data_IF_414590356439
#
_entry.id   IF_414590356439
#
_cell.length_a   1.000
_cell.length_b   1.000
_cell.length_c   1.000
_cell.angle_alpha   90.00
_cell.angle_beta   90.00
_cell.angle_gamma   90.00
#
_symmetry.space_group_name_H-M   'P 1'
#
loop_
_entity.id
_entity.type
_entity.pdbx_description
1 polymer ?
#
# COMPACT_ATOMS: atom_id res chain seq x y z
N UNK A 1 -5.74 0.46 8.15
CA UNK A 1 -6.25 0.15 7.81
C UNK A 1 -6.89 0.17 6.34
N UNK A 2 -6.30 0.56 5.09
CA UNK A 2 -6.74 -0.62 4.20
C UNK A 2 -6.82 -1.86 4.36
N UNK A 3 -7.56 -2.29 4.68
CA UNK A 3 -7.17 -4.05 5.10
C UNK A 3 -5.68 -4.70 4.20
N UNK A 4 -5.00 -5.01 5.03
CA UNK A 4 -4.00 -5.12 4.67
C UNK A 4 -3.50 -5.91 2.86
N UNK A 5 -5.16 -6.06 2.55
CA UNK A 5 -5.10 -6.42 1.09
C UNK A 5 -5.19 -5.09 0.03
N UNK A 6 -4.26 -3.90 0.93
CA UNK A 6 -4.59 -2.36 -0.27
C UNK A 6 -3.22 -2.74 -0.78
N UNK A 7 -1.90 -3.08 0.21
CA UNK A 7 -0.70 -3.14 0.14
C UNK A 7 0.08 -3.94 -0.67
N UNK A 8 -0.51 -5.31 -1.09
CA UNK A 8 -0.38 -6.50 -1.23
C UNK A 8 0.17 -6.31 -2.81
N UNK A 9 1.22 -7.04 -3.02
CA UNK A 9 1.44 -7.46 -4.77
C UNK A 9 0.88 -7.62 -5.70
N UNK A 10 -0.62 -8.25 -5.65
CA UNK A 10 -2.03 -8.31 -5.89
C UNK A 10 -2.90 -7.54 -5.38
N UNK A 11 -3.28 -6.41 -4.82
CA UNK A 11 -4.20 -5.42 -4.34
C UNK A 11 -5.34 -6.78 -4.53
N UNK A 12 -5.83 -6.19 -3.06
CA UNK A 12 -6.91 -7.08 -3.00
C UNK A 12 -8.02 -5.98 -2.87
N UNK A 13 -8.59 -5.41 -3.97
CA UNK A 13 -8.97 -3.68 -3.61
C UNK A 13 -10.76 -4.11 -3.79
N UNK A 14 -11.32 -5.00 -3.71
CA UNK A 14 -12.43 -5.41 -3.40
C UNK A 14 -12.64 -4.78 -2.31
N UNK A 15 -14.42 -3.97 -2.87
CA UNK A 15 -14.93 -3.05 -1.75
C UNK A 15 -15.65 -4.08 -0.69
N UNK A 16 -16.17 -5.18 -1.34
CA UNK A 16 -16.84 -6.11 -0.26
C UNK A 16 -15.44 -6.61 0.56
N UNK A 17 -14.31 -6.78 -0.01
CA UNK A 17 -13.42 -7.33 1.61
C UNK A 17 -13.39 -5.90 2.27
N UNK A 18 -13.13 -5.33 2.04
CA UNK A 18 -12.66 -3.49 2.83
C UNK A 18 -13.96 -4.14 3.89
N UNK A 19 -14.90 -3.70 3.05
CA UNK A 19 -16.46 -3.81 3.93
C UNK A 19 -16.80 -4.71 5.41
N UNK A 20 -15.96 -5.83 4.82
CA UNK A 20 -15.54 -7.08 5.97
C UNK A 20 -14.44 -6.94 6.49
N UNK A 21 -13.83 -5.91 7.38
CA UNK A 21 -12.48 -5.92 8.11
C UNK A 21 -11.35 -6.20 7.24
N UNK A 22 -11.43 -6.82 5.89
CA UNK A 22 -10.23 -7.99 5.68
C UNK A 22 -10.42 -8.85 5.78
N UNK A 23 -11.89 -9.64 6.47
CA UNK A 23 -12.00 -11.43 6.89
C UNK A 23 -12.46 -11.76 5.66
N UNK A 24 -11.63 -11.77 4.18
CA UNK A 24 -12.37 -12.02 3.02
C UNK A 24 -11.58 -13.42 2.55
N UNK A 25 -10.47 -13.80 3.50
CA UNK A 25 -9.60 -15.24 2.75
C UNK A 25 -10.38 -16.27 2.50
N UNK A 26 -11.79 -16.50 3.12
CA UNK A 26 -12.76 -18.07 3.14
C UNK A 26 -14.09 -17.84 2.46
N UNK A 27 -13.85 -15.57 1.42
CA UNK A 27 -15.51 -15.56 1.14
C UNK A 27 -15.33 -14.93 0.14
N UNK A 28 -13.96 -14.85 -0.89
CA UNK A 28 -13.76 -14.54 -2.06
C UNK A 28 -14.58 -15.73 -3.03
N UNK A 29 -15.08 -15.11 -4.50
CA UNK A 29 -15.42 -16.05 -5.16
C UNK A 29 -14.97 -15.35 -6.58
N UNK A 30 -14.74 -15.88 -7.95
CA UNK A 30 -14.48 -15.85 -9.19
C UNK A 30 -12.94 -15.35 -9.23
N UNK A 31 -12.97 -13.98 -10.25
CA UNK A 31 -11.67 -13.53 -9.72
C UNK A 31 -11.38 -13.10 -8.99
N UNK A 32 -11.78 -12.56 -7.95
CA UNK A 32 -11.23 -12.26 -6.69
C UNK A 32 -10.53 -13.18 -5.53
N UNK A 33 -10.57 -14.58 -6.21
CA UNK A 33 -9.93 -15.53 -5.23
C UNK A 33 -8.61 -15.90 -5.49
N UNK A 34 -8.15 -14.96 -6.62
CA UNK A 34 -6.95 -15.12 -6.76
C UNK A 34 -5.93 -14.24 -6.34
N UNK A 35 -6.29 -13.43 -5.78
CA UNK A 35 -5.39 -12.41 -4.74
C UNK A 35 -5.67 -12.72 -3.35
N UNK A 36 -6.82 -13.60 -2.75
CA UNK A 36 -7.26 -14.23 -1.48
C UNK A 36 -7.39 -15.39 -1.42
N UNK A 37 -7.56 -16.34 -1.98
CA UNK A 37 -7.12 -18.15 -1.95
C UNK A 37 -8.02 -18.53 -3.01
N UNK A 38 -6.59 -19.33 -4.33
CA UNK A 38 -6.76 -19.76 -5.04
C UNK A 38 -8.18 -21.07 -5.15
N UNK A 39 -8.07 -21.92 -3.74
CA UNK A 39 -8.29 -23.16 -3.61
C UNK A 39 -10.29 -22.40 -3.64
N UNK A 40 -10.17 -21.27 -3.40
CA UNK A 40 -12.10 -20.81 -3.39
C UNK A 40 -12.78 -20.94 -4.89
N UNK A 41 -11.41 -20.89 -5.95
CA UNK A 41 -12.36 -20.73 -7.31
C UNK A 41 -12.27 -22.46 -7.91
N UNK A 42 -12.52 -23.23 -6.65
CA UNK A 42 -13.43 -24.83 -6.80
C UNK A 42 -14.39 -24.65 -5.37
N UNK A 43 -14.40 -23.85 -4.69
CA UNK A 43 -15.65 -24.07 -3.88
C UNK A 43 -16.89 -24.41 -4.71
N UNK A 44 -18.00 -24.71 -3.52
CA UNK A 44 -19.50 -24.61 -4.25
C UNK A 44 -20.06 -23.46 -4.00
N UNK A 45 -21.07 -23.33 -4.77
CA UNK A 45 -21.71 -21.73 -5.40
C UNK A 45 -20.76 -20.80 -6.13
N UNK A 46 -19.46 -21.38 -6.02
CA UNK A 46 -18.67 -20.43 -7.05
C UNK A 46 -19.30 -19.91 -8.53
N UNK A 47 -19.53 -18.66 -9.05
CA UNK A 47 -19.58 -18.43 -10.02
C UNK A 47 -19.47 -19.43 -11.25
N UNK A 48 -19.60 -19.06 -12.32
CA UNK A 48 -19.58 -20.05 -13.24
C UNK A 48 -18.69 -18.96 -14.29
N UNK A 49 -18.87 -18.30 -14.31
CA UNK A 49 -17.89 -16.58 -14.87
C UNK A 49 -18.27 -15.50 -14.24
N UNK A 50 -17.14 -14.72 -13.86
CA UNK A 50 -16.83 -13.61 -13.48
C UNK A 50 -15.89 -12.37 -14.14
N UNK A 51 -16.09 -11.38 -14.63
CA UNK A 51 -15.60 -9.95 -14.79
C UNK A 51 -15.35 -8.93 -13.80
N UNK A 52 -14.15 -8.86 -13.62
CA UNK A 52 -13.85 -7.49 -12.91
C UNK A 52 -13.42 -6.69 -13.70
N UNK A 53 -13.96 -5.39 -13.66
CA UNK A 53 -13.71 -3.74 -14.11
C UNK A 53 -12.50 -3.68 -13.35
N UNK A 54 -11.34 -2.24 -13.87
CA UNK A 54 -11.22 -1.63 -12.91
C UNK A 54 -11.59 -0.80 -11.69
N UNK A 55 -11.10 -1.59 -10.59
CA UNK A 55 -11.64 -0.61 -9.38
C UNK A 55 -10.91 0.12 -8.54
N UNK A 56 -10.87 1.23 -8.28
CA UNK A 56 -10.35 1.58 -7.49
C UNK A 56 -10.39 1.86 -5.83
N UNK A 57 -9.14 1.92 -5.28
CA UNK A 57 -9.17 2.37 -3.76
C UNK A 57 -7.89 3.07 -3.58
N UNK A 58 -8.77 4.08 -2.39
CA UNK A 58 -7.66 4.87 -2.25
C UNK A 58 -7.61 5.05 -0.67
N UNK A 59 -6.47 4.95 -0.17
CA UNK A 59 -5.93 5.84 1.22
C UNK A 59 -5.29 6.58 1.40
N UNK A 60 -5.80 7.82 1.99
CA UNK A 60 -5.27 8.76 2.75
C UNK A 60 -4.94 8.71 3.81
N UNK A 61 -3.33 9.11 4.65
CA UNK A 61 -3.55 8.51 5.88
C UNK A 61 -2.48 9.50 6.47
N UNK A 62 -2.20 9.66 7.52
CA UNK A 62 -1.19 10.52 8.06
C UNK A 62 -0.33 9.10 9.70
N UNK A 63 0.77 9.68 9.90
CA UNK A 63 1.20 8.84 11.20
C UNK A 63 0.53 9.84 12.49
N UNK A 64 0.32 10.99 12.19
CA UNK A 64 -0.23 12.36 13.16
C UNK A 64 -1.78 12.54 12.96
N UNK A 65 -1.73 13.19 11.82
CA UNK A 65 -3.01 13.81 12.07
C UNK A 65 -4.49 12.92 11.58
N UNK A 66 -5.35 12.62 12.29
CA UNK A 66 -6.67 11.90 11.53
C UNK A 66 -7.36 12.40 11.25
N UNK A 67 -8.48 12.31 10.55
CA UNK A 67 -9.39 12.90 9.24
C UNK A 67 -10.43 13.61 9.87
N UNK A 68 -10.76 13.85 11.90
CA UNK A 68 -10.84 14.69 12.27
C UNK A 68 -10.31 16.33 12.29
N UNK A 69 -8.72 15.92 12.46
CA UNK A 69 -8.20 17.03 12.24
C UNK A 69 -8.28 17.61 10.65
N UNK A 70 -8.36 16.78 9.74
CA UNK A 70 -8.12 17.40 7.94
C UNK A 70 -9.62 17.85 8.11
N UNK A 71 -10.83 17.55 8.60
CA UNK A 71 -12.58 18.17 8.62
C UNK A 71 -12.25 19.38 9.62
N UNK A 72 -11.85 19.33 10.67
CA UNK A 72 -11.72 20.52 11.31
C UNK A 72 -11.04 21.64 10.88
N UNK A 73 -9.94 21.53 10.16
CA UNK A 73 -8.55 22.45 10.04
C UNK A 73 -9.20 22.66 8.15
N UNK A 74 -9.76 22.11 7.25
CA UNK A 74 -9.62 21.83 6.10
C UNK A 74 -10.44 23.65 5.80
N UNK A 75 -9.74 24.25 4.90
CA UNK A 75 -10.09 25.59 4.66
C UNK A 75 -10.37 27.01 5.77
N UNK A 76 -9.19 26.60 6.40
CA UNK A 76 -9.16 27.55 7.90
C UNK A 76 -8.40 28.01 8.28
N UNK A 77 -7.92 29.26 8.13
CA UNK A 77 -6.66 29.65 9.01
C UNK A 77 -6.57 29.42 10.28
N UNK A 78 -5.08 28.40 10.69
CA UNK A 78 -4.59 28.43 11.88
C UNK A 78 -4.57 29.02 12.63
N UNK A 79 -5.07 29.56 13.65
CA UNK A 79 -4.67 30.68 15.09
C UNK A 79 -3.31 29.49 15.78
N UNK A 80 -2.81 30.52 17.25
CA UNK A 80 -1.78 29.81 17.54
C UNK A 80 -2.06 28.56 18.33
N UNK A 81 -3.37 28.24 18.90
CA UNK A 81 -3.57 27.35 19.39
C UNK A 81 -3.98 26.20 18.69
N UNK A 82 -4.29 26.11 17.27
CA UNK A 82 -4.47 24.92 16.38
C UNK A 82 -2.86 24.60 15.58
N UNK A 83 -2.18 25.60 15.41
CA UNK A 83 -0.84 25.40 15.47
C UNK A 83 0.03 24.47 16.16
N UNK A 84 -0.11 24.56 17.00
CA UNK A 84 0.28 24.58 18.74
C UNK A 84 -0.31 23.18 19.09
N UNK A 85 -1.56 22.41 18.68
CA UNK A 85 -2.13 21.50 18.65
C UNK A 85 -2.05 20.20 17.22
N UNK A 86 -1.34 20.76 16.60
CA UNK A 86 -1.01 20.10 15.35
C UNK A 86 0.44 19.55 15.73
N UNK A 87 1.12 20.75 15.78
CA UNK A 87 2.87 20.31 16.05
C UNK A 87 3.19 19.77 17.35
N UNK A 88 1.75 19.50 18.28
CA UNK A 88 1.94 18.63 19.04
C UNK A 88 1.60 16.92 18.83
N UNK A 89 0.88 17.01 17.98
CA UNK A 89 0.82 15.85 17.51
C UNK A 89 1.93 14.77 16.77
N UNK A 90 2.68 15.75 16.17
CA UNK A 90 4.09 15.43 15.41
C UNK A 90 5.06 15.01 16.54
N UNK A 91 5.29 13.44 16.38
CA UNK A 91 6.51 13.37 17.64
C UNK A 91 7.66 14.30 16.76
N UNK A 92 8.61 12.47 15.87
CA UNK A 92 9.69 13.15 14.89
C UNK A 92 9.07 13.51 13.68
N UNK A 93 8.63 13.04 12.70
CA UNK A 93 8.04 13.77 11.17
C UNK A 93 6.42 13.79 11.20
N UNK A 94 5.89 14.53 10.49
CA UNK A 94 4.38 13.93 10.04
C UNK A 94 5.02 13.22 8.51
N UNK A 95 4.69 12.15 8.52
CA UNK A 95 4.34 11.39 7.32
C UNK A 95 2.85 11.22 6.48
N UNK A 96 2.79 11.84 5.44
CA UNK A 96 2.08 11.54 4.53
C UNK A 96 1.53 9.93 3.81
N UNK A 97 1.24 9.48 3.60
CA UNK A 97 0.88 7.85 2.98
C UNK A 97 -0.14 8.13 1.75
N UNK A 98 -0.03 7.74 0.58
CA UNK A 98 -0.96 7.68 -0.67
C UNK A 98 -1.00 6.40 -0.69
N UNK A 99 -1.70 5.68 -0.82
CA UNK A 99 -1.32 4.06 -1.93
C UNK A 99 -2.43 4.17 -2.35
N UNK A 100 -1.84 4.18 -4.15
CA UNK A 100 -2.66 3.85 -5.10
C UNK A 100 -3.02 2.45 -5.47
N UNK A 101 -4.28 1.70 -5.24
CA UNK A 101 -4.34 0.98 -6.02
C UNK A 101 -5.01 0.49 -7.30
N UNK A 102 -4.52 0.46 -8.46
CA UNK A 102 -5.50 0.13 -9.73
C UNK A 102 -6.04 -1.06 -9.84
N UNK A 103 -7.28 -1.65 -8.97
CA UNK A 103 -7.58 -2.99 -9.15
C UNK A 103 -7.53 -3.89 -10.56
N UNK A 104 -7.19 -5.11 -10.54
CA UNK A 104 -6.85 -5.92 -11.35
C UNK A 104 -8.60 -5.97 -12.98
N UNK A 105 -7.94 -5.70 -13.57
CA UNK A 105 -8.79 -6.41 -14.85
C UNK A 105 -8.55 -8.21 -14.70
N UNK A 106 -9.93 -9.13 -13.83
CA UNK A 106 -10.21 -9.92 -13.61
C UNK A 106 -11.12 -10.69 -14.40
N UNK A 107 -10.46 -11.86 -14.66
CA UNK A 107 -11.83 -13.20 -15.46
C UNK A 107 -11.35 -14.62 -14.76
N UNK A 108 -12.28 -14.89 -14.35
CA UNK A 108 -12.58 -16.25 -14.20
C UNK A 108 -13.73 -17.51 -14.95
N UNK A 109 -13.18 -18.54 -15.32
CA UNK A 109 -14.05 -19.65 -15.61
C UNK A 109 -13.53 -20.95 -15.23
N UNK A 110 -15.14 -21.01 -14.54
CA UNK A 110 -15.30 -22.40 -13.65
C UNK A 110 -13.88 -22.37 -12.71
N UNK A 111 -12.72 -23.50 -12.89
CA UNK A 111 -11.62 -23.13 -12.07
C UNK A 111 -10.55 -22.52 -12.11
N UNK A 112 -10.55 -21.82 -13.54
CA UNK A 112 -9.41 -20.88 -13.34
C UNK A 112 -9.75 -19.80 -13.45
N UNK A 113 -9.13 -18.68 -13.19
CA UNK A 113 -8.65 -16.80 -13.13
C UNK A 113 -7.48 -16.26 -13.78
N UNK A 114 -7.59 -15.11 -13.86
CA UNK A 114 -6.80 -14.21 -14.59
C UNK A 114 -6.82 -13.24 -13.67
N UNK A 115 -5.45 -11.91 -13.50
CA UNK A 115 -6.05 -11.30 -13.10
C UNK A 115 -4.81 -10.25 -13.67
N UNK A 116 -4.74 -8.64 -14.05
CA UNK A 116 -4.04 -8.28 -14.29
C UNK A 116 -3.55 -6.73 -13.18
N UNK A 117 -2.99 -6.52 -12.56
CA UNK A 117 -2.77 -5.61 -11.76
C UNK A 117 -1.79 -4.33 -11.48
N UNK A 118 -2.03 -3.03 -11.23
CA UNK A 118 -0.62 -2.25 -11.05
C UNK A 118 -0.96 -1.74 -9.66
N UNK A 119 -0.32 -1.96 -8.80
CA UNK A 119 0.02 -1.27 -8.01
C UNK A 119 0.79 -0.17 -7.65
N UNK A 120 0.77 0.77 -6.27
CA UNK A 120 2.25 1.74 -5.87
C UNK A 120 2.03 1.99 -4.43
N UNK A 121 2.96 2.13 -3.61
CA UNK A 121 2.71 2.76 -2.53
C UNK A 121 3.44 3.93 -2.50
N UNK A 122 3.42 5.21 -1.77
CA UNK A 122 4.41 6.73 -1.85
C UNK A 122 4.50 7.02 -0.12
N UNK A 123 5.09 7.13 0.08
CA UNK A 123 5.43 8.11 1.02
C UNK A 123 6.56 9.00 1.16
N UNK A 124 5.80 10.25 1.64
CA UNK A 124 6.54 11.35 2.12
C UNK A 124 6.60 12.44 3.60
N UNK A 125 7.75 12.10 4.24
CA UNK A 125 8.00 12.96 5.38
C UNK A 125 8.71 13.74 5.69
N UNK A 126 8.23 14.95 6.44
CA UNK A 126 8.63 16.07 6.98
C UNK A 126 9.21 16.46 8.26
N UNK A 127 10.12 16.36 8.66
CA UNK A 127 10.55 16.38 9.76
C UNK A 127 9.86 17.94 10.82
N UNK A 128 9.81 17.47 11.97
CA UNK A 128 9.09 18.19 12.88
C UNK A 128 9.16 19.81 12.79
N UNK A 129 10.43 19.82 12.66
CA UNK A 129 11.11 21.58 13.16
C UNK A 129 10.82 21.86 11.24
N UNK A 130 10.68 21.63 10.19
CA UNK A 130 10.06 21.94 9.14
C UNK A 130 9.03 21.99 8.93
N UNK A 131 7.95 20.91 9.70
CA UNK A 131 6.44 21.72 10.35
C UNK A 131 6.08 22.54 11.11
N UNK A 132 7.08 22.88 11.56
CA UNK A 132 7.22 24.10 13.11
C UNK A 132 7.35 25.28 12.10
N UNK A 133 8.44 24.96 10.85
CA UNK A 133 9.01 26.34 10.61
C UNK A 133 7.71 26.35 9.01
N UNK A 134 7.20 25.58 8.36
CA UNK A 134 5.93 25.67 8.15
C UNK A 134 5.13 26.65 8.78
N UNK A 135 4.54 25.95 9.39
CA UNK A 135 3.07 26.64 10.56
C UNK A 135 3.56 28.05 10.97
N UNK A 136 4.69 28.24 11.92
CA UNK A 136 4.58 29.04 12.64
C UNK A 136 6.04 30.36 12.02
N UNK A 137 6.72 29.90 10.55
CA UNK A 137 7.86 30.62 10.49
C UNK A 137 8.66 30.43 11.61
N UNK A 138 9.83 31.59 11.76
CA UNK A 138 11.03 31.59 12.31
C UNK A 138 10.57 32.65 13.57
N UNK A 139 9.62 33.49 13.61
CA UNK A 139 9.94 34.77 14.87
C UNK A 139 9.97 33.74 15.82
N UNK A 140 9.53 32.58 16.53
CA UNK A 140 8.86 32.07 18.07
C UNK A 140 10.51 31.87 18.45
N UNK A 141 11.32 31.44 17.30
CA UNK A 141 12.76 30.55 17.74
C UNK A 141 13.84 31.12 16.67
N UNK A 142 14.03 32.51 17.37
CA UNK A 142 15.22 33.17 16.77
C UNK A 142 16.05 33.77 17.63
N UNK A 143 16.39 33.03 18.47
CA UNK A 143 17.67 33.42 19.90
C UNK A 143 19.00 32.71 19.37
N UNK A 144 20.09 33.07 19.63
CA UNK A 144 21.38 32.34 19.33
C UNK A 144 21.43 31.26 19.78
N UNK A 145 21.92 30.20 18.69
CA UNK A 145 22.15 28.68 19.02
C UNK A 145 20.87 28.02 18.85
N UNK A 146 19.47 28.90 18.46
CA UNK A 146 18.58 28.14 17.65
C UNK A 146 18.09 27.61 16.25
N UNK A 147 17.93 26.72 15.68
CA UNK A 147 18.18 26.44 14.41
C UNK A 147 16.70 25.27 13.91
N UNK A 148 16.14 25.37 12.85
CA UNK A 148 15.75 24.51 12.25
C UNK A 148 16.17 23.47 11.71
N UNK A 149 15.61 21.73 12.06
CA UNK A 149 16.04 21.00 10.81
C UNK A 149 15.06 20.29 10.06
N UNK A 150 15.06 19.78 8.89
CA UNK A 150 14.43 19.10 8.07
C UNK A 150 15.04 17.37 8.39
N UNK A 151 15.46 17.19 9.71
CA UNK A 151 15.58 15.74 10.16
C UNK A 151 14.41 15.08 10.23
N UNK A 152 14.50 14.09 9.54
CA UNK A 152 13.59 12.76 9.39
C UNK A 152 12.39 13.15 8.49
N UNK A 153 13.14 14.35 7.40
CA UNK A 153 12.39 14.41 5.93
C UNK A 153 12.81 13.02 5.49
N UNK A 154 12.05 13.33 4.34
CA UNK A 154 12.36 11.68 3.08
C UNK A 154 11.02 11.54 2.17
N UNK A 155 11.45 10.44 1.45
CA UNK A 155 10.43 9.81 0.38
C UNK A 155 10.99 8.18 0.39
N UNK A 156 9.82 7.35 -0.01
CA UNK A 156 10.27 6.49 -0.45
C UNK A 156 8.44 5.86 -1.20
N UNK A 157 9.47 5.44 -2.39
CA UNK A 157 8.21 4.70 -3.40
C UNK A 157 8.76 3.38 -4.44
N UNK A 158 7.55 2.76 -4.56
CA UNK A 158 7.41 1.55 -6.03
C UNK A 158 5.92 1.68 -6.56
N UNK A 159 6.32 1.10 -7.60
CA UNK A 159 5.35 1.04 -8.39
C UNK A 159 5.06 -0.43 -9.59
N UNK A 160 4.47 -1.30 -9.74
CA UNK A 160 5.07 -2.43 -10.12
C UNK A 160 3.46 -2.86 -10.70
N UNK A 161 3.48 -3.74 -12.05
CA UNK A 161 2.50 -4.28 -12.47
C UNK A 161 2.26 -6.21 -12.11
N UNK A 162 1.20 -6.58 -11.32
CA UNK A 162 1.63 -8.23 -11.22
C UNK A 162 0.28 -8.97 -12.15
N UNK A 163 0.51 -9.45 -13.29
CA UNK A 163 0.24 -10.67 -13.79
C UNK A 163 -0.07 -11.82 -13.20
N UNK A 164 -1.49 -12.24 -12.95
CA UNK A 164 -1.29 -13.54 -12.16
C UNK A 164 -2.44 -14.52 -12.84
N UNK A 165 -2.43 -16.00 -13.00
CA UNK A 165 -3.53 -17.29 -13.24
C UNK A 165 -3.32 -17.46 -12.20
N UNK A 166 -4.61 -18.02 -12.02
CA UNK A 166 -5.00 -19.36 -11.13
C UNK A 166 -5.66 -20.38 -11.60
N UNK A 167 -5.50 -21.65 -10.57
CA UNK A 167 -6.00 -23.02 -10.93
C UNK A 167 -6.76 -23.82 -9.28
N UNK A 168 -7.80 -23.86 -9.38
CA UNK A 168 -8.09 -25.18 -8.33
C UNK A 168 -8.60 -26.13 -8.28
N UNK A 169 -8.15 -27.66 -7.87
CA UNK A 169 -8.45 -28.71 -7.48
C UNK A 169 -9.38 -29.33 -6.58
N UNK A 170 -11.22 -29.56 -6.47
CA UNK A 170 -11.22 -29.97 -5.56
C UNK A 170 -11.46 -32.00 -5.33
N UNK A 171 -11.04 -31.85 -3.81
CA UNK A 171 -11.37 -33.11 -3.53
C UNK A 171 -12.57 -33.30 -2.54
N UNK A 172 -12.64 -34.78 -2.60
CA UNK A 172 -14.51 -35.17 -1.48
C UNK A 172 -13.26 -36.01 -0.54
N UNK A 173 -13.70 -35.75 0.88
CA UNK A 173 -13.19 -36.05 1.86
C UNK A 173 -14.05 -36.18 2.86
N UNK A 174 -13.68 -37.44 4.00
CA UNK A 174 -14.90 -38.18 4.80
C UNK A 174 -15.33 -36.47 5.95
N UNK A 175 -14.61 -35.61 5.96
CA UNK A 175 -15.26 -34.27 6.62
C UNK A 175 -15.87 -33.45 5.90
N UNK A 176 -15.67 -33.23 4.41
CA UNK A 176 -16.43 -32.84 3.49
C UNK A 176 -15.58 -32.22 2.42
N UNK A 177 -15.96 -31.08 1.89
CA UNK A 177 -14.98 -30.87 0.65
C UNK A 177 -13.91 -29.92 0.98
N UNK A 178 -12.99 -30.25 0.09
CA UNK A 178 -11.33 -29.93 0.41
C UNK A 178 -11.04 -29.51 -1.31
N UNK A 179 -11.23 -28.52 -1.37
CA UNK A 179 -10.19 -27.56 -2.44
C UNK A 179 -9.03 -27.30 -2.30
N UNK A 180 -7.55 -27.61 -3.22
CA UNK A 180 -6.38 -27.16 -3.25
C UNK A 180 -6.65 -26.16 -4.22
N UNK A 181 -5.38 -24.94 -4.10
CA UNK A 181 -5.73 -23.94 -5.62
C UNK A 181 -3.94 -23.21 -5.13
N UNK A 182 -3.82 -23.01 -6.58
CA UNK A 182 -2.45 -22.45 -6.68
C UNK A 182 -2.36 -21.39 -7.77
N UNK A 183 -1.59 -20.42 -7.31
CA UNK A 183 -1.36 -18.98 -8.16
C UNK A 183 -0.10 -18.79 -8.45
N UNK A 184 -0.03 -18.67 -9.89
CA UNK A 184 1.14 -17.98 -10.51
C UNK A 184 1.10 -16.90 -10.64
N UNK A 185 2.14 -15.77 -10.51
CA UNK A 185 2.18 -14.00 -10.88
C UNK A 185 3.78 -14.40 -11.64
N UNK A 186 3.80 -13.01 -12.40
CA UNK A 186 4.47 -12.10 -12.95
C UNK A 186 4.51 -10.73 -12.65
N UNK A 187 5.60 -10.11 -12.00
CA UNK A 187 5.72 -9.06 -11.64
C UNK A 187 6.94 -8.34 -12.41
N UNK A 188 6.05 -7.06 -12.90
CA UNK A 188 7.20 -6.12 -14.09
C UNK A 188 7.00 -5.09 -12.81
N UNK A 189 8.30 -4.83 -12.50
CA UNK A 189 8.67 -3.32 -11.25
C UNK A 189 8.76 -2.19 -12.35
N UNK A 190 8.35 -1.45 -12.21
CA UNK A 190 8.21 -0.14 -13.15
C UNK A 190 8.94 0.72 -12.19
N UNK A 191 8.66 1.46 -10.69
CA UNK A 191 9.35 2.15 -10.17
C UNK A 191 9.67 2.00 -8.73
N UNK A 192 11.22 1.90 -8.50
CA UNK A 192 11.45 1.88 -7.11
C UNK A 192 12.14 3.35 -6.66
N UNK A 193 12.25 3.74 -5.37
CA UNK A 193 12.95 5.12 -4.82
C UNK A 193 13.02 5.38 -3.70
N UNK A 194 14.07 6.31 -3.26
CA UNK A 194 14.32 6.67 -2.12
C UNK A 194 14.83 8.16 -2.48
N UNK A 195 14.45 9.21 -1.53
CA UNK A 195 14.84 10.24 -0.91
C UNK A 195 15.17 10.74 0.71
N UNK A 196 16.25 10.94 0.94
CA UNK A 196 16.42 11.52 2.50
C UNK A 196 17.49 12.81 2.62
N UNK A 197 17.00 13.35 3.90
CA UNK A 197 17.91 14.43 4.60
C UNK A 197 18.92 13.72 5.02
N UNK A 198 20.43 14.39 4.57
CA UNK A 198 21.41 13.75 5.23
C UNK A 198 21.80 14.78 6.43
N UNK A 199 21.70 15.87 6.16
CA UNK A 199 21.92 17.32 6.96
C UNK A 199 21.08 18.31 6.49
N UNK A 200 20.24 19.00 8.01
CA UNK A 200 20.01 20.53 7.68
C UNK A 200 20.02 21.36 8.67
N UNK A 201 20.28 22.53 8.73
CA UNK A 201 20.24 23.61 9.91
C UNK A 201 19.62 24.81 9.11
N UNK A 202 18.98 25.54 9.61
CA UNK A 202 17.95 26.84 9.16
C UNK A 202 18.19 27.59 10.79
N UNK A 203 18.79 28.51 10.25
CA UNK A 203 19.19 29.78 11.31
C UNK A 203 18.69 30.94 10.98
N UNK A 204 18.49 32.13 11.77
CA UNK A 204 18.38 33.53 11.73
C UNK A 204 19.26 34.71 12.40
N UNK A 205 19.56 33.93 13.37
CA UNK A 205 20.64 34.62 14.93
C UNK A 205 21.49 34.32 14.96
N UNK A 206 22.68 34.77 15.20
CA UNK A 206 22.74 36.31 15.06
C UNK A 206 23.13 36.89 13.16
N UNK A 207 23.05 35.81 12.70
CA UNK A 207 23.29 35.78 11.19
C UNK A 207 22.23 34.86 10.68
N UNK A 208 21.79 35.15 8.97
CA UNK A 208 21.13 33.87 8.47
C UNK A 208 22.33 32.95 7.94
N UNK A 209 22.06 31.79 8.40
CA UNK A 209 22.78 30.46 7.95
C UNK A 209 21.75 29.61 7.79
N UNK A 210 21.89 29.12 6.35
CA UNK A 210 20.93 27.67 6.09
C UNK A 210 22.40 27.12 4.90
N UNK A 211 21.88 25.58 5.48
CA UNK A 211 22.10 24.64 4.59
C UNK A 211 21.13 23.10 4.68
N UNK A 212 21.54 22.77 3.73
CA UNK A 212 20.57 21.00 4.00
C UNK A 212 21.34 20.48 2.68
N UNK A 213 21.31 19.24 2.93
CA UNK A 213 22.29 18.36 1.95
C UNK A 213 20.89 16.99 2.42
N UNK A 214 21.25 16.20 1.32
CA UNK A 214 20.12 15.04 1.21
C UNK A 214 20.29 14.44 -0.26
N UNK A 215 20.08 13.11 -0.52
CA UNK A 215 20.59 12.25 -1.50
C UNK A 215 18.98 11.62 -2.11
N UNK A 216 19.35 11.16 -3.22
CA UNK A 216 17.94 10.45 -3.67
C UNK A 216 18.60 8.82 -4.68
N UNK A 217 17.64 8.24 -4.34
CA UNK A 217 18.51 7.01 -5.36
C UNK A 217 17.22 6.20 -5.97
N UNK A 218 17.07 6.18 -6.94
CA UNK A 218 15.72 5.84 -8.09
C UNK A 218 15.70 5.40 -9.81
N UNK A 219 15.11 4.04 -9.62
CA UNK A 219 14.92 4.06 -11.29
C UNK A 219 14.77 5.31 -11.98
N UNK A 220 15.76 5.38 -13.00
CA UNK A 220 15.51 6.51 -13.85
C UNK A 220 14.36 5.98 -15.26
N UNK A 221 13.35 7.07 -15.74
CA UNK A 221 12.32 6.68 -16.40
C UNK A 221 12.97 7.49 -17.80
N UNK A 222 13.54 8.56 -17.62
CA UNK A 222 13.83 9.83 -18.20
C UNK A 222 14.64 9.66 -19.78
N UNK A 223 15.35 8.29 -20.27
CA UNK A 223 15.83 8.14 -21.29
C UNK A 223 14.91 7.49 -22.41
N UNK A 224 13.46 7.43 -22.27
CA UNK A 224 12.74 7.21 -23.26
C UNK A 224 11.28 6.94 -23.05
N UNK A 225 10.87 7.39 -21.83
CA UNK A 225 9.54 6.69 -21.43
C UNK A 225 8.53 7.64 -21.61
N UNK A 226 7.84 7.30 -22.46
CA UNK A 226 6.37 8.55 -22.80
C UNK A 226 5.49 7.33 -22.23
N UNK A 227 4.08 7.20 -21.13
CA UNK A 227 3.29 6.36 -21.15
C UNK A 227 2.42 7.11 -22.00
N UNK A 228 2.09 6.41 -23.64
CA UNK A 228 1.26 7.28 -24.50
C UNK A 228 0.19 5.91 -24.66
N UNK A 229 0.11 4.69 -23.77
CA UNK A 229 -1.14 3.66 -23.55
C UNK A 229 -0.64 2.69 -22.89
N UNK A 230 -1.85 1.93 -22.48
CA UNK A 230 -1.70 0.69 -21.35
C UNK A 230 -0.48 -0.28 -21.80
N UNK A 231 -0.35 -0.66 -22.92
CA UNK A 231 0.42 -1.21 -23.53
C UNK A 231 2.19 -0.79 -23.25
N UNK A 232 2.78 0.26 -23.21
CA UNK A 232 3.71 1.02 -22.69
C UNK A 232 3.84 0.03 -21.30
N UNK A 233 3.23 0.36 -20.65
CA UNK A 233 3.33 -0.52 -18.65
C UNK A 233 3.35 -1.67 -18.70
N UNK A 234 3.11 -2.91 -20.03
CA UNK A 234 4.22 -4.07 -20.54
C UNK A 234 5.24 -4.16 -21.19
N UNK A 235 5.48 -3.14 -21.49
CA UNK A 235 6.75 -3.04 -22.55
C UNK A 235 8.12 -3.34 -21.87
N UNK A 236 9.42 -3.54 -22.74
CA UNK A 236 10.52 -3.23 -21.95
C UNK A 236 11.19 -2.10 -21.98
N UNK A 237 10.41 -0.93 -22.03
CA UNK A 237 10.75 0.43 -21.95
C UNK A 237 11.04 0.92 -20.06
N UNK A 238 9.23 0.75 -19.84
CA UNK A 238 8.73 0.33 -18.51
C UNK A 238 8.88 -0.56 -17.35
N UNK A 239 10.17 -1.19 -17.83
CA UNK A 239 10.48 -1.95 -16.67
C UNK A 239 12.03 -2.17 -16.31
N UNK A 240 11.56 -1.70 -14.79
CA UNK A 240 13.03 -1.91 -14.19
C UNK A 240 13.55 -2.41 -13.18
N UNK A 241 12.29 -3.87 -13.29
CA UNK A 241 12.63 -5.18 -12.13
C UNK A 241 11.63 -5.93 -13.09
N UNK A 242 11.86 -7.10 -12.01
CA UNK A 242 11.51 -8.36 -12.84
C UNK A 242 11.19 -9.17 -11.37
N UNK A 243 9.94 -10.29 -11.35
CA UNK A 243 9.57 -10.90 -9.96
C UNK A 243 8.63 -12.04 -10.38
N UNK A 244 8.55 -12.85 -9.65
CA UNK A 244 7.71 -13.78 -9.89
C UNK A 244 6.99 -14.29 -8.93
N UNK A 245 5.69 -14.82 -8.49
CA UNK A 245 5.62 -15.13 -6.97
C UNK A 245 4.45 -16.81 -7.65
N UNK A 246 4.93 -17.77 -6.71
CA UNK A 246 3.27 -18.69 -6.19
C UNK A 246 2.41 -18.65 -4.77
N UNK A 247 1.55 -18.67 -5.11
CA UNK A 247 0.52 -19.09 -3.49
C UNK A 247 0.27 -20.15 -4.03
N UNK A 248 0.16 -20.99 -2.43
CA UNK A 248 -1.09 -22.16 -2.36
C UNK A 248 -1.83 -21.91 -1.31
N UNK A 249 -3.01 -22.15 -2.01
CA UNK A 249 -3.96 -22.49 -0.82
C UNK A 249 -4.89 -23.49 -0.70
N UNK A 250 -5.59 -23.80 0.05
CA UNK A 250 -6.46 -24.90 0.39
C UNK A 250 -8.28 -24.04 1.35
N UNK A 251 -8.97 -24.85 1.34
CA UNK A 251 -10.01 -24.77 1.74
C UNK A 251 -10.81 -25.97 1.88
N UNK A 252 -11.51 -25.80 2.88
CA UNK A 252 -12.51 -27.36 3.61
C UNK A 252 -13.59 -26.41 3.86
N UNK A 253 -14.61 -26.99 3.04
CA UNK A 253 -16.38 -26.81 2.94
C UNK A 253 -16.76 -28.38 3.88
N UNK A 254 -17.32 -27.99 5.46
CA UNK A 254 -17.76 -29.10 6.42
C UNK A 254 -18.63 -29.65 6.32
N UNK A 255 -18.90 -30.96 5.93
CA UNK A 255 -20.00 -31.75 5.24
C UNK A 255 -21.55 -31.11 6.52
N UNK A 256 -22.38 -30.82 5.97
CA UNK A 256 -23.61 -30.59 6.76
C UNK A 256 -23.82 -29.66 7.83
N UNK A 257 -22.58 -28.24 7.51
CA UNK A 257 -22.25 -27.06 8.08
C UNK A 257 -21.74 -26.47 7.00
N UNK A 258 -23.05 -25.41 7.28
CA UNK A 258 -22.40 -24.01 6.76
C UNK A 258 -20.90 -23.19 6.87
N UNK A 259 -20.04 -24.14 7.70
CA UNK A 259 -18.77 -23.56 7.97
C UNK A 259 -17.74 -23.87 6.60
N UNK A 260 -17.08 -22.81 6.08
CA UNK A 260 -15.86 -23.23 5.35
C UNK A 260 -14.46 -22.94 6.10
N UNK A 261 -13.52 -23.27 6.04
CA UNK A 261 -12.55 -23.06 6.69
C UNK A 261 -11.36 -22.76 5.43
N UNK A 262 -9.93 -22.10 5.59
CA UNK A 262 -9.88 -21.14 5.06
C UNK A 262 -7.95 -21.32 4.99
N UNK A 263 -7.03 -22.16 4.52
CA UNK A 263 -5.50 -20.96 4.70
C UNK A 263 -5.37 -20.82 3.35
N UNK A 264 -3.69 -19.72 2.92
CA UNK A 264 -3.25 -19.47 1.97
C UNK A 264 -1.99 -19.68 2.06
N UNK A 265 -0.60 -19.44 1.98
CA UNK A 265 0.70 -19.17 1.46
C UNK A 265 0.73 -18.32 -0.07
N UNK A 266 1.00 -16.92 0.52
CA UNK A 266 1.35 -15.90 -0.39
C UNK A 266 2.67 -16.01 -0.31
N UNK A 267 3.38 -15.76 -1.92
CA UNK A 267 4.42 -16.02 -2.32
C UNK A 267 5.16 -17.26 -1.45
N UNK A 268 4.71 -18.35 -1.24
CA UNK A 268 5.31 -19.28 -0.76
C UNK A 268 6.36 -19.50 -1.74
N UNK A 269 6.09 -19.29 -3.12
CA UNK A 269 8.15 -19.62 -3.32
C UNK A 269 7.96 -17.76 -3.94
N UNK A 270 8.84 -16.98 -4.31
CA UNK A 270 8.80 -15.84 -5.12
C UNK A 270 10.22 -15.05 -5.21
N UNK A 271 10.66 -14.33 -6.27
CA UNK A 271 11.92 -13.43 -5.63
C UNK A 271 11.52 -12.19 -6.87
N UNK A 272 12.24 -10.87 -6.77
CA UNK A 272 11.94 -9.95 -7.20
C UNK A 272 13.98 -9.51 -7.90
N UNK A 273 14.00 -9.01 -8.80
CA UNK A 273 15.65 -8.35 -8.92
C UNK A 273 15.15 -7.04 -9.75
N UNK A 274 15.99 -5.96 -9.79
CA UNK A 274 15.87 -5.27 -10.31
C UNK A 274 17.19 -4.58 -11.25
N UNK A 275 16.94 -4.29 -12.23
CA UNK A 275 17.95 -3.27 -13.02
C UNK A 275 18.89 -2.63 -12.63
N UNK A 276 19.86 -2.82 -11.80
CA UNK A 276 21.06 -1.65 -11.43
C UNK A 276 21.82 -0.76 -12.24
N UNK A 277 21.52 -1.25 -13.87
CA UNK A 277 21.93 -0.11 -14.46
C UNK A 277 20.69 1.14 -14.82
N UNK A 278 20.03 0.76 -14.77
CA UNK A 278 18.68 1.88 -14.72
C UNK A 278 18.60 2.63 -12.75
N UNK A 279 19.27 2.43 -12.50
CA UNK A 279 19.91 3.33 -10.94
C UNK A 279 20.17 4.77 -11.90
N UNK A 280 20.04 5.85 -11.13
CA UNK A 280 20.12 7.00 -10.80
C UNK A 280 19.77 7.48 -9.14
N UNK A 281 21.22 7.93 -9.03
CA UNK A 281 21.81 8.85 -7.99
C UNK A 281 22.39 10.09 -7.80
N UNK A 282 21.37 10.81 -7.33
CA UNK A 282 21.45 12.47 -6.66
C UNK A 282 21.60 12.52 -5.17
N UNK A 283 22.77 13.57 -4.95
CA UNK A 283 23.16 13.84 -4.31
C UNK A 283 23.42 15.76 -4.24
N UNK A 284 22.48 16.14 -3.54
CA UNK A 284 22.78 17.98 -3.64
C UNK A 284 23.17 18.18 -2.08
N UNK A 285 23.89 19.51 -1.52
CA UNK A 285 24.22 19.98 -0.72
C UNK A 285 24.37 21.57 -1.13
N UNK A 286 23.32 22.14 -0.62
CA UNK A 286 23.35 23.76 -0.78
C UNK A 286 23.43 24.39 0.40
N UNK A 287 24.26 25.34 0.41
CA UNK A 287 24.36 26.60 1.72
C UNK A 287 24.15 27.79 1.12
N UNK A 288 23.36 28.58 2.44
CA UNK A 288 23.47 30.17 1.92
C UNK A 288 23.38 30.83 3.57
N UNK A 289 24.39 31.64 3.86
CA UNK A 289 25.13 32.20 4.28
C UNK A 289 25.17 33.87 4.42
N UNK A 290 24.94 35.01 5.53
CA UNK A 290 25.10 36.11 5.46
C UNK A 290 26.47 36.01 6.70
N UNK A 291 27.47 36.56 5.96
CA UNK A 291 28.91 36.85 6.45
C UNK A 291 28.88 38.45 7.53
N UNK A 292 29.93 38.42 8.59
CA UNK A 292 29.95 39.45 9.37
C UNK A 292 29.59 40.66 8.94
N UNK A 293 29.81 40.91 7.36
CA UNK A 293 29.73 42.43 6.31
C UNK A 293 28.11 42.60 6.13
N UNK A 294 27.31 41.32 6.57
CA UNK A 294 25.98 41.75 5.90
C UNK A 294 25.87 40.91 4.32
N UNK A 295 26.92 40.84 3.67
CA UNK A 295 27.21 39.77 2.41
C UNK A 295 26.43 38.76 2.38
N UNK A 296 25.69 38.24 1.68
CA UNK A 296 25.12 36.96 1.18
C UNK A 296 26.46 36.10 0.59
N UNK A 297 26.42 34.81 0.72
CA UNK A 297 27.68 33.86 0.15
C UNK A 297 26.33 32.46 -0.30
N UNK A 298 26.35 32.28 -1.11
CA UNK A 298 25.37 30.76 -1.81
C UNK A 298 26.68 29.86 -2.22
N UNK A 299 26.76 28.50 -1.76
CA UNK A 299 27.15 27.42 -2.16
C UNK A 299 26.04 26.04 -2.79
N UNK A 300 26.42 25.82 -3.84
CA UNK A 300 25.53 24.21 -4.44
C UNK A 300 26.65 23.32 -4.90
N UNK A 301 26.43 22.27 -3.77
CA UNK A 301 27.42 21.41 -5.02
C UNK A 301 26.25 19.77 -5.29
N UNK A 302 26.19 19.52 -6.58
CA UNK A 302 25.39 18.55 -6.78
C UNK A 302 26.39 17.00 -7.54
N UNK A 303 25.82 16.04 -6.77
CA UNK A 303 26.70 14.95 -7.55
C UNK A 303 25.55 13.94 -7.99
N UNK A 304 25.67 13.48 -9.25
CA UNK A 304 24.76 13.05 -9.90
C UNK A 304 25.30 11.87 -10.79
N UNK A 305 24.86 10.33 -10.44
CA UNK A 305 25.55 8.81 -10.36
C UNK A 305 24.36 8.22 -11.36
N UNK A 306 24.65 8.30 -12.67
CA UNK A 306 23.40 7.26 -13.71
C UNK A 306 23.83 6.08 -14.36
N UNK A 307 25.15 5.50 -13.89
CA UNK A 307 25.46 4.02 -14.31
C UNK A 307 25.77 3.53 -12.80
N UNK A 308 25.49 1.97 -12.73
CA UNK A 308 26.06 0.95 -11.78
C UNK A 308 27.46 1.16 -11.54
N UNK A 309 28.41 1.30 -12.24
CA UNK A 309 29.64 1.22 -11.94
C UNK A 309 30.14 2.51 -11.48
N UNK A 310 29.42 3.73 -11.45
CA UNK A 310 29.81 4.61 -10.88
C UNK A 310 28.95 5.05 -9.59
N UNK A 311 27.59 4.12 -9.17
CA UNK A 311 27.21 4.10 -8.19
C UNK A 311 27.82 3.29 -7.16
N UNK A 312 28.71 2.07 -7.53
CA UNK A 312 29.11 1.09 -6.56
C UNK A 312 30.69 1.57 -6.63
N UNK A 313 31.21 2.82 -7.00
CA UNK A 313 32.56 3.63 -6.73
C UNK A 313 31.80 4.23 -5.29
N UNK A 314 31.11 4.85 -5.88
CA UNK A 314 30.59 6.19 -4.04
C UNK A 314 30.08 5.55 -2.81
N UNK A 315 30.55 4.91 -1.84
CA UNK A 315 30.18 4.28 -0.93
C UNK A 315 28.71 4.55 -0.49
N UNK A 316 28.81 6.19 -0.34
CA UNK A 316 27.62 6.31 -0.25
C UNK A 316 26.20 5.96 -0.96
N UNK A 317 26.43 6.16 -2.30
CA UNK A 317 25.39 5.53 -3.60
C UNK A 317 25.35 3.92 -3.15
N UNK A 318 25.81 3.26 -2.80
CA UNK A 318 26.34 2.00 -2.91
C UNK A 318 25.32 1.52 -1.21
N UNK A 319 25.87 2.50 -0.15
CA UNK A 319 25.00 1.92 0.96
C UNK A 319 23.75 2.36 0.60
N UNK A 320 23.02 3.44 0.03
CA UNK A 320 21.52 3.42 -0.14
C UNK A 320 20.91 2.62 -1.31
N UNK A 321 21.99 2.28 -1.95
CA UNK A 321 21.08 1.11 -3.01
C UNK A 321 20.73 -0.16 -2.47
N UNK A 322 22.01 -0.38 -1.78
CA UNK A 322 22.18 -1.70 -1.02
C UNK A 322 20.83 -2.04 0.12
N UNK A 323 20.80 -0.81 0.50
CA UNK A 323 19.49 -0.08 1.81
C UNK A 323 17.81 -0.64 0.62
N UNK A 324 17.87 -0.17 -0.10
CA UNK A 324 16.90 -0.18 -1.07
C UNK A 324 16.45 -1.27 -1.51
N UNK A 325 17.50 -2.58 -2.29
CA UNK A 325 17.36 -3.50 -2.43
C UNK A 325 17.26 -4.73 -1.31
N UNK A 326 17.81 -4.40 -0.08
CA UNK A 326 17.64 -5.33 1.25
C UNK A 326 15.78 -5.88 0.89
N UNK A 327 15.44 -5.16 1.11
CA UNK A 327 13.57 -5.15 1.28
C UNK A 327 13.16 -4.74 -0.81
N UNK A 328 13.41 -5.19 -1.09
CA UNK A 328 13.28 -5.26 -2.80
C UNK A 328 12.32 -6.35 -3.86
N UNK A 329 11.89 -7.04 -3.09
CA UNK A 329 10.69 -7.74 -3.22
C UNK A 329 9.42 -7.58 -2.42
N UNK A 330 8.69 -9.06 -2.68
CA UNK A 330 7.53 -9.61 -2.37
C UNK A 330 7.04 -9.96 -0.56
N UNK A 331 6.57 -9.56 0.09
CA UNK A 331 6.66 -10.71 1.35
C UNK A 331 5.89 -11.79 1.35
N UNK A 332 6.43 -13.04 1.53
CA UNK A 332 5.60 -13.99 1.99
C UNK A 332 4.62 -14.02 3.24
N UNK A 333 3.49 -13.87 3.34
CA UNK A 333 2.43 -13.86 3.84
C UNK A 333 1.70 -15.32 3.74
N UNK A 334 0.99 -15.49 5.37
CA UNK A 334 0.19 -16.34 5.35
C UNK A 334 -0.92 -16.14 5.88
N UNK A 335 -1.88 -16.48 5.70
CA UNK A 335 -3.59 -16.40 5.75
C UNK A 335 -4.57 -17.17 5.95
N UNK A 336 -5.12 -16.98 7.35
CA UNK A 336 -6.19 -18.05 7.18
C UNK A 336 -7.42 -17.41 8.11
N UNK A 337 -8.58 -18.23 7.61
CA UNK A 337 -9.82 -17.76 8.14
C UNK A 337 -10.99 -18.96 8.04
N UNK A 338 -12.16 -18.33 8.50
CA UNK A 338 -13.27 -18.87 8.53
C UNK A 338 -14.37 -18.41 7.83
N UNK A 339 -15.57 -18.86 7.63
CA UNK A 339 -17.18 -18.64 7.27
C UNK A 339 -17.90 -18.93 7.34
N UNK A 340 -19.34 -18.43 8.02
CA UNK A 340 -20.34 -19.13 8.18
C UNK A 340 -21.62 -18.65 7.14
N UNK A 341 -22.30 -19.32 6.54
CA UNK A 341 -23.32 -18.63 5.85
C UNK A 341 -24.92 -19.72 6.18
N UNK A 342 -25.35 -18.68 6.98
CA UNK A 342 -26.99 -18.77 7.17
C UNK A 342 -28.13 -18.15 6.45
N UNK A 343 -28.71 -18.63 5.70
CA UNK A 343 -29.72 -17.74 4.80
C UNK A 343 -28.96 -16.54 4.02
N UNK A 344 -29.88 -15.30 4.57
CA UNK A 344 -29.15 -14.44 4.52
C UNK A 344 -28.09 -13.60 4.75
N UNK A 345 -27.46 -14.37 6.05
CA UNK A 345 -26.46 -13.45 7.03
C UNK A 345 -25.28 -14.83 6.37
N UNK A 346 -24.34 -14.01 6.37
CA UNK A 346 -22.82 -14.23 6.21
C UNK A 346 -21.75 -13.63 6.94
N UNK A 347 -21.10 -14.45 8.27
CA UNK A 347 -20.19 -14.38 8.81
C UNK A 347 -18.72 -14.88 8.31
N UNK A 348 -17.95 -14.01 8.86
CA UNK A 348 -16.64 -13.95 8.33
C UNK A 348 -15.39 -13.76 9.54
N UNK A 349 -14.68 -14.65 9.15
CA UNK A 349 -13.02 -14.45 10.55
C UNK A 349 -11.72 -14.82 9.89
N UNK A 350 -11.01 -13.89 10.00
CA UNK A 350 -9.92 -14.15 9.40
C UNK A 350 -8.66 -13.52 10.46
N UNK A 351 -7.35 -13.46 9.93
CA UNK A 351 -5.93 -13.27 10.37
C UNK A 351 -4.75 -13.75 9.28
N UNK A 352 -4.09 -12.32 9.44
CA UNK A 352 -2.63 -12.72 8.23
C UNK A 352 -1.84 -12.63 9.12
N UNK A 353 -0.05 -13.50 9.20
CA UNK A 353 0.98 -13.38 9.47
C UNK A 353 2.03 -13.27 8.30
N UNK A 354 2.95 -12.07 8.59
CA UNK A 354 3.81 -11.82 8.13
C UNK A 354 5.09 -12.21 7.89
N UNK A 355 5.59 -13.29 7.36
CA UNK A 355 6.41 -14.44 7.66
C UNK A 355 8.30 -13.64 6.73
N UNK A 356 7.60 -12.70 5.52
CA UNK A 356 9.19 -11.89 5.82
C UNK A 356 9.61 -9.73 5.27
N UNK A 357 9.97 -9.52 5.66
CA UNK A 357 9.95 -8.20 4.93
C UNK A 357 9.83 -7.95 3.21
N UNK A 358 9.63 -6.62 2.84
CA UNK A 358 9.32 -6.37 1.04
C UNK A 358 8.12 -4.61 1.66
N UNK A 359 8.77 -4.98 -0.17
CA UNK A 359 8.37 -3.40 -0.87
C UNK A 359 6.75 -3.29 0.32
N UNK A 360 5.98 -4.05 -0.20
CA UNK A 360 4.63 -4.37 0.31
C UNK A 360 4.41 -3.64 1.94
N UNK A 361 3.77 -2.95 2.37
CA UNK A 361 3.45 -2.54 3.67
C UNK A 361 2.41 -3.42 4.30
N UNK A 362 2.37 -4.79 4.02
CA UNK A 362 1.98 -5.52 4.82
C UNK A 362 1.76 -5.68 6.27
N UNK A 363 0.71 -4.98 7.72
CA UNK A 363 1.36 -5.15 8.70
C UNK A 363 1.99 -6.69 8.95
N UNK A 364 2.78 -6.69 9.91
CA UNK A 364 3.17 -7.86 10.43
C UNK A 364 2.37 -9.27 10.75
N UNK A 365 1.15 -8.52 11.64
CA UNK A 365 -0.01 -9.19 11.81
C UNK A 365 -0.98 -8.47 11.85
N UNK A 366 -2.44 -9.57 10.93
CA UNK A 366 -3.41 -8.68 11.59
C UNK A 366 -4.55 -9.67 11.85
N UNK A 367 -5.68 -9.31 12.60
CA UNK A 367 -6.81 -10.16 12.59
C UNK A 367 -8.17 -9.35 12.49
N UNK A 368 -9.14 -9.60 11.50
CA UNK A 368 -10.73 -8.94 11.23
C UNK A 368 -11.57 -9.82 11.51
N UNK A 369 -12.44 -9.34 11.16
CA UNK A 369 -14.00 -9.99 11.19
C UNK A 369 -15.25 -9.01 10.63
N UNK A 370 -16.38 -9.74 10.18
CA UNK A 370 -17.34 -9.24 9.04
C UNK A 370 -18.34 -9.87 9.27
N UNK A 371 -19.50 -8.69 8.78
CA UNK A 371 -20.86 -9.80 8.45
C UNK A 371 -21.78 -8.89 7.05
N UNK A 372 -22.14 -10.07 6.15
CA UNK A 372 -22.98 -9.37 5.44
C UNK A 372 -24.09 -10.08 5.51
N UNK A 373 -25.06 -8.72 5.33
CA UNK A 373 -26.55 -9.40 5.24
C UNK A 373 -27.33 -9.07 3.88
N UNK A 374 -27.95 -9.94 3.45
CA UNK A 374 -28.94 -9.57 2.53
C UNK A 374 -30.54 -9.27 2.63
N UNK A 375 -30.62 -8.56 2.49
CA UNK A 375 -32.23 -7.91 3.31
C UNK A 375 -32.98 -8.37 1.61
N UNK A 376 -32.11 -7.24 0.81
CA UNK A 376 -32.99 -8.27 -0.19
C UNK A 376 -32.00 -8.56 -1.25
N UNK A 377 -32.15 -9.51 -2.17
CA UNK A 377 -30.90 -10.44 -3.52
C UNK A 377 -30.38 -9.39 -3.87
N UNK A 378 -30.66 -8.22 -4.04
CA UNK A 378 -29.93 -7.34 -4.78
C UNK A 378 -29.08 -6.18 -3.90
N UNK A 379 -29.79 -5.84 -2.68
CA UNK A 379 -28.56 -5.10 -1.66
C UNK A 379 -27.97 -5.66 -0.53
N UNK A 380 -26.87 -6.03 -0.96
CA UNK A 380 -26.28 -6.77 0.92
C UNK A 380 -25.57 -5.50 1.18
N UNK A 381 -25.54 -5.02 2.61
CA UNK A 381 -25.35 -4.68 3.63
C UNK A 381 -24.33 -5.45 4.37
N UNK A 382 -23.01 -4.67 4.19
CA UNK A 382 -21.55 -5.08 5.20
C UNK A 382 -21.29 -4.02 6.33
N UNK A 383 -20.52 -5.13 7.48
CA UNK A 383 -19.82 -4.07 8.02
C UNK A 383 -18.63 -5.38 8.96
N UNK A 384 -17.70 -4.59 9.23
CA UNK A 384 -16.31 -5.33 9.82
C UNK A 384 -15.52 -4.58 10.52
N UNK A 385 -14.80 -4.91 11.68
CA UNK A 385 -13.53 -4.75 12.08
C UNK A 385 -12.45 -5.69 11.95
N UNK A 386 -11.46 -4.72 12.26
CA UNK A 386 -10.21 -5.63 12.15
C UNK A 386 -9.22 -4.71 13.29
N UNK A 387 -8.04 -5.31 13.60
CA UNK A 387 -6.65 -4.62 14.32
C UNK A 387 -5.59 -5.64 13.64
N UNK A 388 -4.28 -4.61 13.51
CA UNK A 388 -3.01 -4.99 13.40
C UNK A 388 -2.51 -4.68 14.65
N UNK A 389 -2.81 -4.94 16.02
CA UNK A 389 -2.58 -4.53 17.37
C UNK A 389 -1.92 -3.10 17.44
N UNK A 390 -1.70 -2.43 16.38
CA UNK A 390 -1.27 -0.64 16.60
C UNK A 390 -2.81 -0.24 16.10
N UNK A 391 -3.54 -0.23 15.77
CA UNK A 391 -4.34 0.42 14.92
C UNK A 391 -5.88 -0.53 14.89
N UNK A 392 -6.62 0.19 15.33
CA UNK A 392 -8.29 -0.31 14.74
C UNK A 392 -8.53 -0.02 13.60
N UNK A 393 -9.44 -0.52 12.79
CA UNK A 393 -10.17 -0.44 11.49
C UNK A 393 -11.52 -0.84 11.88
N UNK A 394 -12.56 0.26 11.66
CA UNK A 394 -14.14 -0.04 11.51
C UNK A 394 -14.28 0.43 9.74
N UNK A 395 -15.26 -0.42 9.23
CA UNK A 395 -15.15 -0.61 8.10
C UNK A 395 -16.97 -0.67 7.86
N UNK A 396 -17.31 -0.47 7.06
CA UNK A 396 -18.73 -0.28 6.08
C UNK A 396 -18.70 -0.41 4.46
N UNK A 397 -20.24 -0.94 4.27
CA UNK A 397 -20.37 -0.87 3.16
C UNK A 397 -21.57 -1.56 2.58
N UNK A 398 -21.45 -1.49 0.77
CA UNK A 398 -22.88 -2.04 0.58
C UNK A 398 -22.76 -2.05 -1.08
N UNK A 399 -23.38 -3.00 -1.69
CA UNK A 399 -23.25 -2.98 -3.66
C UNK A 399 -24.74 -3.08 -3.70
N UNK A 400 -24.97 -3.35 -5.27
CA UNK A 400 -26.45 -3.32 -6.01
C UNK A 400 -25.59 -4.70 -7.09
N UNK A 401 -26.65 -5.60 -6.87
CA UNK A 401 -26.54 -7.13 -7.57
C UNK A 401 -27.85 -7.39 -8.60
N UNK A 402 -27.65 -6.60 -9.06
CA UNK A 402 -29.01 -6.78 -10.48
C UNK A 402 -28.40 -6.86 -11.64
N UNK A 403 -29.10 -7.97 -12.71
CA UNK A 403 -28.77 -8.68 -13.56
C UNK A 403 -27.51 -9.07 -13.99
N UNK A 404 -26.41 -9.51 -13.18
CA UNK A 404 -25.27 -10.10 -13.33
C UNK A 404 -24.20 -8.91 -12.82
N UNK A 405 -24.84 -7.67 -13.12
CA UNK A 405 -24.34 -6.39 -12.84
C UNK A 405 -23.85 -6.33 -11.54
N UNK A 406 -22.50 -6.22 -10.58
CA UNK A 406 -22.30 -5.71 -9.20
C UNK A 406 -21.33 -4.61 -9.21
N UNK A 407 -22.18 -3.66 -8.73
CA UNK A 407 -21.17 -2.57 -8.30
C UNK A 407 -21.30 -2.20 -6.83
N UNK A 408 -20.03 -2.25 -6.23
CA UNK A 408 -19.68 -2.15 -4.39
C UNK A 408 -18.74 -0.65 -3.97
N UNK A 409 -19.85 -0.18 -2.96
CA UNK A 409 -18.94 0.88 -2.44
C UNK A 409 -18.56 0.69 -1.38
N UNK A 410 -17.58 0.89 -0.33
CA UNK A 410 -17.06 0.75 0.88
C UNK A 410 -16.43 1.90 1.78
N UNK A 411 -15.90 2.13 3.12
CA UNK A 411 -15.48 2.86 3.57
C UNK A 411 -15.35 2.18 4.93
N UNK A 412 -14.16 2.80 5.12
CA UNK A 412 -13.40 2.19 6.42
C UNK A 412 -12.31 3.39 6.91
N UNK A 413 -12.57 3.59 8.17
CA UNK A 413 -12.07 4.61 9.04
C UNK A 413 -11.04 3.83 10.32
N UNK A 414 -9.29 4.63 9.84
CA UNK A 414 -8.48 3.80 11.09
C UNK A 414 -8.36 4.66 11.79
N UNK A 415 -8.70 4.57 13.24
CA UNK A 415 -7.59 4.94 14.93
C UNK A 415 -6.74 4.42 14.97
N UNK A 416 -5.59 5.29 15.93
CA UNK A 416 -4.64 4.68 16.29
C UNK A 416 -3.39 5.33 16.36
N UNK A 417 -2.38 5.37 17.44
CA UNK A 417 -1.83 6.37 17.68
C UNK A 417 -0.69 6.63 16.27
N UNK A 418 -0.54 6.17 15.54
CA UNK A 418 0.61 5.81 14.48
C UNK A 418 0.23 5.90 13.10
N UNK A 419 -1.31 5.91 12.94
CA UNK A 419 -1.73 5.79 11.53
C UNK A 419 -3.46 5.88 11.21
N UNK A 420 -3.80 7.23 11.96
CA UNK A 420 -5.16 7.68 11.53
C UNK A 420 -5.46 8.04 10.14
N UNK A 421 -6.39 7.45 9.61
CA UNK A 421 -6.76 7.90 8.38
C UNK A 421 -8.18 7.09 7.77
N UNK A 422 -8.33 7.09 6.68
CA UNK A 422 -9.49 6.64 5.63
C UNK A 422 -9.03 6.41 4.84
N UNK A 423 -10.02 4.99 4.15
CA UNK A 423 -9.89 4.20 3.18
C UNK A 423 -11.58 4.41 2.15
N UNK A 424 -11.50 4.73 0.96
CA UNK A 424 -12.74 4.34 0.41
C UNK A 424 -12.03 3.42 -1.15
N UNK A 425 -13.18 2.54 -1.07
CA UNK A 425 -13.47 1.20 -2.41
C UNK A 425 -14.46 1.31 -3.13
N UNK A 426 -13.90 1.44 -4.29
CA UNK A 426 -15.16 1.77 -5.33
C UNK A 426 -14.59 0.56 -6.49
N UNK A 427 -15.80 -0.27 -6.79
CA UNK A 427 -15.29 -1.33 -7.99
C UNK A 427 -17.36 -1.40 -8.34
N UNK A 428 -16.66 -2.26 -9.44
CA UNK A 428 -17.38 -2.87 -10.51
C UNK A 428 -17.01 -4.03 -11.01
N UNK A 429 -18.74 -4.84 -11.50
CA UNK A 429 -17.81 -6.31 -12.07
C UNK A 429 -19.57 -7.14 -12.39
N UNK A 430 -18.98 -7.62 -13.10
CA UNK A 430 -19.98 -9.05 -13.46
C UNK A 430 -19.92 -10.33 -12.76
N UNK A 431 -21.45 -11.20 -12.71
CA UNK A 431 -20.90 -12.02 -12.11
C UNK A 431 -22.28 -13.10 -12.71
N UNK A 432 -21.47 -14.05 -13.12
CA UNK A 432 -22.81 -14.97 -14.11
C UNK A 432 -22.90 -16.80 -13.48
#
# INVERSE_FOLDING_TARGET
MAPAALLAQLPTTSPRSLALGGAYTSLARGWEAVSWNPALLAARGRPRFTLGLPQLSFEFGSNSYGFGDFRKYANRTLDAADKAYLLGKIDTSLTVREILAVSPVGISIGRFAFTAATSGDMDASLGKDAVDLALNGNAHRSGPGEYFTARGSGANGWAATTLAGSFAWPFQTSLGRLALGATYKRVIGHFIGRAAETSSSFQVNPAFDVSASGHTIYTDYSRAYRLSGPGDLLGGEGKAGSGYGVDLGATLELEGRSLMLSAVIVNALGGMSWDEDRFAYERSAASVSQTAGGQIVDDTTRVELTTKGQIDADPQARGLRDSLLAHAGFARVVRAGMALRRGALSLAAGGQLRLSKGLDRVPSASIGAGAEIRLLRVLPLRAGAATDFNSVTLSAGSGLQLLGLNADISVATISGSKRPGVVLGLGIGFIY
#
